data_IF_765417251358
#
_entry.id   IF_765417251358
#
_cell.length_a   1.000
_cell.length_b   1.000
_cell.length_c   1.000
_cell.angle_alpha   90.00
_cell.angle_beta   90.00
_cell.angle_gamma   90.00
#
_symmetry.space_group_name_H-M   'P 1'
#
loop_
_entity.id
_entity.type
_entity.pdbx_description
1 polymer ?
2 non-polymer ?
3 water ?
#
# COMPACT_ATOMS: atom_id res chain seq x y z
N UNK A 1 -18.81 -18.60 18.42
CA UNK A 1 -19.58 -18.27 17.22
C UNK A 1 -21.03 -18.09 17.56
N UNK A 2 -21.81 -17.58 16.61
CA UNK A 2 -23.22 -17.30 16.83
C UNK A 2 -24.05 -17.84 15.68
N UNK A 3 -25.21 -18.42 16.03
CA UNK A 3 -26.09 -19.02 15.03
C UNK A 3 -26.46 -18.03 13.94
N UNK A 4 -26.68 -16.78 14.30
CA UNK A 4 -27.18 -15.79 13.36
C UNK A 4 -26.07 -15.03 12.65
N UNK A 5 -24.80 -15.38 12.86
CA UNK A 5 -23.71 -14.72 12.15
C UNK A 5 -23.54 -15.34 10.77
N UNK A 6 -23.61 -14.48 9.75
CA UNK A 6 -23.41 -14.94 8.37
C UNK A 6 -22.03 -15.55 8.19
N UNK A 7 -21.00 -14.87 8.70
CA UNK A 7 -19.65 -15.37 8.44
C UNK A 7 -19.34 -16.61 9.27
N UNK A 8 -19.92 -16.74 10.47
CA UNK A 8 -19.74 -17.99 11.21
C UNK A 8 -20.36 -19.16 10.47
N UNK A 9 -21.54 -18.96 9.87
CA UNK A 9 -22.17 -20.01 9.09
C UNK A 9 -21.30 -20.39 7.88
N UNK A 10 -20.76 -19.39 7.20
CA UNK A 10 -19.93 -19.67 6.02
C UNK A 10 -18.67 -20.42 6.39
N UNK A 11 -18.03 -20.03 7.50
CA UNK A 11 -16.85 -20.76 7.95
C UNK A 11 -17.19 -22.22 8.24
N UNK A 12 -18.39 -22.48 8.78
CA UNK A 12 -18.79 -23.84 9.11
C UNK A 12 -19.16 -24.65 7.86
N UNK A 13 -19.43 -23.99 6.73
CA UNK A 13 -19.67 -24.71 5.48
C UNK A 13 -18.36 -25.10 4.80
N UNK A 14 -17.32 -24.30 4.94
CA UNK A 14 -15.99 -24.68 4.50
C UNK A 14 -15.52 -25.88 5.31
N UNK A 15 -14.59 -26.65 4.74
CA UNK A 15 -14.03 -27.77 5.51
C UNK A 15 -13.29 -27.21 6.72
N UNK A 16 -13.44 -27.90 7.85
CA UNK A 16 -12.89 -27.41 9.12
C UNK A 16 -11.37 -27.51 9.13
N UNK A 17 -10.71 -26.49 9.69
CA UNK A 17 -9.25 -26.55 9.81
C UNK A 17 -8.80 -27.33 11.05
N UNK A 18 -9.74 -27.92 11.77
CA UNK A 18 -9.47 -28.51 13.07
C UNK A 18 -10.01 -27.67 14.22
N UNK A 19 -10.51 -26.47 13.94
CA UNK A 19 -11.00 -25.60 14.98
C UNK A 19 -9.97 -24.68 15.58
N UNK A 20 -8.95 -24.29 14.81
CA UNK A 20 -7.86 -23.46 15.31
C UNK A 20 -7.87 -22.10 14.65
N UNK A 21 -7.36 -21.11 15.36
CA UNK A 21 -7.30 -19.76 14.81
C UNK A 21 -6.28 -19.71 13.67
N UNK A 22 -6.64 -19.20 12.50
CA UNK A 22 -5.66 -19.02 11.44
C UNK A 22 -4.77 -17.82 11.67
N UNK A 23 -3.50 -17.98 11.34
CA UNK A 23 -2.59 -16.83 11.33
C UNK A 23 -2.83 -15.95 10.12
N UNK A 24 -3.16 -16.55 8.98
CA UNK A 24 -3.35 -15.78 7.76
C UNK A 24 -4.59 -14.89 7.88
N UNK A 25 -4.52 -13.63 7.45
CA UNK A 25 -5.76 -12.83 7.37
C UNK A 25 -6.80 -13.56 6.54
N UNK A 26 -8.02 -13.61 7.06
CA UNK A 26 -9.05 -14.40 6.39
C UNK A 26 -10.41 -13.88 6.80
N UNK A 27 -11.38 -14.06 5.91
CA UNK A 27 -12.78 -13.76 6.18
C UNK A 27 -13.54 -15.08 6.10
N UNK A 28 -14.04 -15.53 7.25
CA UNK A 28 -14.75 -16.82 7.33
C UNK A 28 -13.92 -17.94 6.74
N UNK A 29 -12.59 -17.85 6.89
CA UNK A 29 -11.68 -18.86 6.38
C UNK A 29 -11.20 -18.63 4.96
N UNK A 30 -11.86 -17.76 4.22
CA UNK A 30 -11.43 -17.45 2.86
C UNK A 30 -10.21 -16.52 2.88
N UNK A 31 -9.24 -16.82 2.02
CA UNK A 31 -7.98 -16.07 1.96
C UNK A 31 -7.77 -15.43 0.59
N UNK A 32 -8.04 -16.17 -0.49
CA UNK A 32 -7.89 -15.59 -1.82
C UNK A 32 -8.94 -14.52 -2.04
N UNK A 33 -8.52 -13.38 -2.62
CA UNK A 33 -9.45 -12.27 -2.81
C UNK A 33 -10.69 -12.70 -3.59
N UNK A 34 -10.54 -13.62 -4.54
CA UNK A 34 -11.70 -14.10 -5.28
C UNK A 34 -12.72 -14.76 -4.35
N UNK A 35 -12.23 -15.53 -3.37
CA UNK A 35 -13.13 -16.16 -2.40
C UNK A 35 -13.72 -15.13 -1.44
N UNK A 36 -12.90 -14.16 -1.01
CA UNK A 36 -13.40 -13.10 -0.13
C UNK A 36 -14.47 -12.29 -0.84
N UNK A 37 -14.23 -11.96 -2.10
CA UNK A 37 -15.18 -11.18 -2.88
C UNK A 37 -16.52 -11.90 -2.99
N UNK A 38 -16.50 -13.21 -3.23
CA UNK A 38 -17.74 -13.99 -3.33
C UNK A 38 -18.52 -13.93 -2.02
N UNK A 39 -17.83 -14.08 -0.88
CA UNK A 39 -18.49 -14.03 0.42
C UNK A 39 -19.09 -12.66 0.67
N UNK A 40 -18.34 -11.59 0.37
CA UNK A 40 -18.84 -10.24 0.61
C UNK A 40 -20.09 -9.97 -0.22
N UNK A 41 -20.08 -10.38 -1.50
CA UNK A 41 -21.24 -10.14 -2.34
C UNK A 41 -22.44 -10.94 -1.85
N UNK A 42 -22.23 -12.19 -1.43
CA UNK A 42 -23.34 -12.97 -0.88
C UNK A 42 -23.87 -12.33 0.39
N UNK A 43 -22.99 -11.84 1.25
CA UNK A 43 -23.43 -11.17 2.47
C UNK A 43 -24.30 -9.97 2.17
N UNK A 44 -23.78 -9.05 1.34
CA UNK A 44 -24.49 -7.80 1.11
C UNK A 44 -25.77 -8.02 0.33
N UNK A 45 -25.80 -9.00 -0.57
CA UNK A 45 -26.99 -9.20 -1.38
C UNK A 45 -28.06 -10.06 -0.72
N UNK A 46 -27.70 -10.94 0.23
CA UNK A 46 -28.70 -11.81 0.85
C UNK A 46 -29.13 -11.38 2.23
N UNK A 47 -28.38 -10.51 2.91
CA UNK A 47 -28.69 -10.08 4.27
C UNK A 47 -29.08 -8.61 4.18
N UNK A 48 -30.32 -8.29 4.55
CA UNK A 48 -30.75 -6.90 4.46
C UNK A 48 -30.46 -6.12 5.73
N UNK A 49 -30.15 -6.80 6.84
CA UNK A 49 -29.89 -6.17 8.13
C UNK A 49 -28.66 -6.82 8.75
N UNK A 50 -27.47 -6.31 8.43
CA UNK A 50 -26.24 -6.99 8.85
C UNK A 50 -26.03 -6.99 10.36
N UNK A 51 -25.53 -8.14 10.87
CA UNK A 51 -25.26 -8.32 12.29
C UNK A 51 -23.99 -7.62 12.72
N UNK A 52 -24.02 -7.05 13.93
CA UNK A 52 -22.85 -6.39 14.51
C UNK A 52 -21.62 -7.28 14.41
N UNK A 53 -21.75 -8.55 14.78
CA UNK A 53 -20.58 -9.42 14.86
C UNK A 53 -19.99 -9.70 13.49
N UNK A 54 -20.83 -9.66 12.46
CA UNK A 54 -20.32 -9.85 11.10
C UNK A 54 -19.58 -8.61 10.63
N UNK A 55 -20.12 -7.43 10.94
CA UNK A 55 -19.42 -6.18 10.63
C UNK A 55 -18.07 -6.14 11.34
N UNK A 56 -18.03 -6.59 12.60
CA UNK A 56 -16.76 -6.62 13.33
C UNK A 56 -15.80 -7.66 12.75
N UNK A 57 -16.31 -8.79 12.24
CA UNK A 57 -15.42 -9.74 11.57
C UNK A 57 -14.78 -9.15 10.33
N UNK A 58 -15.51 -8.29 9.61
CA UNK A 58 -14.94 -7.64 8.43
C UNK A 58 -13.88 -6.63 8.86
N UNK A 59 -14.18 -5.82 9.90
CA UNK A 59 -13.18 -4.90 10.44
C UNK A 59 -11.92 -5.67 10.87
N UNK A 60 -12.10 -6.78 11.56
CA UNK A 60 -10.94 -7.54 12.05
C UNK A 60 -10.15 -8.13 10.88
N UNK A 61 -10.83 -8.59 9.84
CA UNK A 61 -10.12 -9.05 8.64
C UNK A 61 -9.27 -7.92 8.05
N UNK A 62 -9.86 -6.73 7.94
CA UNK A 62 -9.13 -5.59 7.40
C UNK A 62 -7.96 -5.21 8.28
N UNK A 63 -8.14 -5.25 9.61
CA UNK A 63 -7.02 -4.90 10.48
C UNK A 63 -5.96 -5.98 10.45
N UNK A 64 -6.34 -7.24 10.25
CA UNK A 64 -5.35 -8.28 10.04
C UNK A 64 -4.56 -8.06 8.76
N UNK A 65 -5.21 -7.58 7.68
CA UNK A 65 -4.48 -7.24 6.46
C UNK A 65 -3.46 -6.16 6.73
N UNK A 66 -3.84 -5.14 7.50
CA UNK A 66 -2.90 -4.06 7.84
C UNK A 66 -1.71 -4.63 8.60
N UNK A 67 -1.96 -5.46 9.62
CA UNK A 67 -0.88 -6.03 10.41
C UNK A 67 0.02 -6.93 9.55
N UNK A 68 -0.52 -7.51 8.48
CA UNK A 68 0.28 -8.34 7.57
C UNK A 68 1.00 -7.51 6.51
N UNK A 69 0.83 -6.19 6.53
CA UNK A 69 1.37 -5.27 5.51
C UNK A 69 0.83 -5.59 4.12
N UNK A 70 -0.40 -6.09 4.06
CA UNK A 70 -1.05 -6.42 2.81
C UNK A 70 -2.03 -5.31 2.44
N UNK A 71 -1.47 -4.12 2.17
CA UNK A 71 -2.29 -2.99 1.83
C UNK A 71 -2.88 -3.12 0.42
N UNK A 72 -2.23 -3.88 -0.47
CA UNK A 72 -2.84 -4.13 -1.78
C UNK A 72 -4.18 -4.82 -1.63
N UNK A 73 -4.24 -5.86 -0.80
CA UNK A 73 -5.51 -6.55 -0.61
C UNK A 73 -6.50 -5.68 0.17
N UNK A 74 -6.02 -4.92 1.15
CA UNK A 74 -6.91 -4.01 1.88
C UNK A 74 -7.60 -3.05 0.91
N UNK A 75 -6.86 -2.49 -0.04
CA UNK A 75 -7.43 -1.54 -0.99
C UNK A 75 -8.51 -2.20 -1.84
N UNK A 76 -8.24 -3.42 -2.33
CA UNK A 76 -9.22 -4.15 -3.12
C UNK A 76 -10.49 -4.41 -2.32
N UNK A 77 -10.35 -4.85 -1.07
CA UNK A 77 -11.49 -5.21 -0.25
C UNK A 77 -12.33 -3.98 0.08
N UNK A 78 -11.67 -2.89 0.50
CA UNK A 78 -12.38 -1.65 0.83
C UNK A 78 -13.12 -1.11 -0.39
N UNK A 79 -12.46 -1.08 -1.56
CA UNK A 79 -13.13 -0.58 -2.75
C UNK A 79 -14.32 -1.45 -3.15
N UNK A 80 -14.21 -2.76 -2.98
CA UNK A 80 -15.33 -3.64 -3.35
C UNK A 80 -16.51 -3.42 -2.41
N UNK A 81 -16.24 -3.31 -1.11
CA UNK A 81 -17.32 -3.06 -0.17
C UNK A 81 -17.93 -1.69 -0.39
N UNK A 82 -17.09 -0.69 -0.70
CA UNK A 82 -17.60 0.63 -0.99
C UNK A 82 -18.60 0.58 -2.14
N UNK A 83 -18.25 -0.12 -3.22
CA UNK A 83 -19.14 -0.21 -4.37
C UNK A 83 -20.48 -0.84 -3.98
N UNK A 84 -20.44 -2.01 -3.36
CA UNK A 84 -21.68 -2.74 -3.11
C UNK A 84 -22.50 -2.11 -2.00
N UNK A 85 -21.85 -1.62 -0.94
CA UNK A 85 -22.61 -1.09 0.19
C UNK A 85 -23.17 0.30 -0.10
N UNK A 86 -22.38 1.17 -0.76
CA UNK A 86 -22.88 2.52 -1.01
C UNK A 86 -23.98 2.56 -2.05
N UNK A 87 -24.09 1.56 -2.93
CA UNK A 87 -25.16 1.52 -3.90
C UNK A 87 -26.43 0.87 -3.36
N UNK A 88 -26.38 0.32 -2.15
CA UNK A 88 -27.52 -0.41 -1.60
C UNK A 88 -28.72 0.51 -1.39
N UNK A 89 -29.91 -0.02 -1.67
CA UNK A 89 -31.14 0.68 -1.32
C UNK A 89 -31.46 0.59 0.16
N UNK A 90 -30.73 -0.22 0.92
CA UNK A 90 -30.91 -0.30 2.37
C UNK A 90 -29.96 0.67 3.07
N UNK A 91 -30.53 1.64 3.80
CA UNK A 91 -29.70 2.63 4.48
C UNK A 91 -28.69 1.99 5.44
N UNK A 92 -29.03 0.84 6.04
CA UNK A 92 -28.11 0.26 7.01
C UNK A 92 -26.80 -0.15 6.35
N UNK A 93 -26.83 -0.52 5.06
CA UNK A 93 -25.58 -0.92 4.43
C UNK A 93 -24.67 0.28 4.20
N UNK A 94 -25.23 1.45 3.90
CA UNK A 94 -24.38 2.63 3.82
C UNK A 94 -23.75 2.95 5.17
N UNK A 95 -24.53 2.82 6.24
CA UNK A 95 -24.02 3.05 7.60
C UNK A 95 -22.96 2.03 7.97
N UNK A 96 -23.16 0.77 7.57
CA UNK A 96 -22.15 -0.25 7.82
C UNK A 96 -20.83 0.09 7.14
N UNK A 97 -20.88 0.57 5.89
CA UNK A 97 -19.64 0.93 5.21
C UNK A 97 -18.94 2.08 5.92
N UNK A 98 -19.69 3.11 6.32
CA UNK A 98 -19.08 4.21 7.06
C UNK A 98 -18.38 3.70 8.31
N UNK A 99 -19.03 2.78 9.03
CA UNK A 99 -18.45 2.23 10.26
C UNK A 99 -17.18 1.44 9.95
N UNK A 100 -17.24 0.59 8.94
CA UNK A 100 -16.07 -0.20 8.59
C UNK A 100 -14.92 0.71 8.17
N UNK A 101 -15.20 1.66 7.28
CA UNK A 101 -14.13 2.54 6.80
C UNK A 101 -13.54 3.36 7.94
N UNK A 102 -14.39 3.91 8.81
CA UNK A 102 -13.88 4.73 9.90
C UNK A 102 -12.96 3.94 10.80
N UNK A 103 -13.36 2.71 11.15
CA UNK A 103 -12.55 1.89 12.02
C UNK A 103 -11.25 1.47 11.36
N UNK A 104 -11.31 1.12 10.07
CA UNK A 104 -10.10 0.73 9.36
C UNK A 104 -9.14 1.91 9.24
N UNK A 105 -9.65 3.11 8.98
CA UNK A 105 -8.77 4.26 8.84
C UNK A 105 -8.12 4.65 10.17
N UNK A 106 -8.82 4.47 11.30
CA UNK A 106 -8.17 4.70 12.59
C UNK A 106 -7.01 3.74 12.78
N UNK A 107 -7.25 2.45 12.50
CA UNK A 107 -6.19 1.45 12.66
C UNK A 107 -5.01 1.74 11.74
N UNK A 108 -5.27 2.10 10.49
CA UNK A 108 -4.19 2.41 9.56
C UNK A 108 -3.39 3.61 10.03
N UNK A 109 -4.09 4.66 10.46
CA UNK A 109 -3.41 5.88 10.89
C UNK A 109 -2.55 5.62 12.11
N UNK A 110 -3.07 4.86 13.07
CA UNK A 110 -2.28 4.60 14.27
C UNK A 110 -1.12 3.65 13.98
N UNK A 111 -1.36 2.60 13.18
CA UNK A 111 -0.28 1.69 12.81
C UNK A 111 0.87 2.44 12.18
N UNK A 112 0.57 3.41 11.33
CA UNK A 112 1.58 4.25 10.67
C UNK A 112 1.67 5.62 11.30
N UNK A 113 1.43 5.70 12.61
CA UNK A 113 1.45 6.99 13.29
C UNK A 113 2.78 7.71 13.16
N UNK A 114 3.89 6.98 13.10
CA UNK A 114 5.20 7.61 13.01
C UNK A 114 5.58 7.95 11.58
N UNK A 115 4.82 7.46 10.60
CA UNK A 115 5.12 7.61 9.18
C UNK A 115 4.21 8.58 8.46
N UNK A 116 2.92 8.59 8.79
CA UNK A 116 1.92 9.34 8.03
C UNK A 116 1.32 10.44 8.88
N UNK A 117 1.04 11.56 8.23
CA UNK A 117 0.26 12.64 8.83
C UNK A 117 -1.03 12.76 8.03
N UNK A 118 -2.16 12.55 8.69
CA UNK A 118 -3.44 12.65 8.00
C UNK A 118 -3.79 14.13 7.87
N UNK A 119 -4.14 14.54 6.67
CA UNK A 119 -4.36 15.95 6.39
C UNK A 119 -5.64 16.45 7.08
N UNK B 3 27.61 12.46 -22.71
CA UNK B 3 26.77 12.85 -21.59
C UNK B 3 25.45 12.10 -21.62
N UNK B 4 25.16 11.39 -20.53
CA UNK B 4 23.98 10.54 -20.48
C UNK B 4 23.53 10.42 -19.04
N UNK B 5 22.22 10.22 -18.88
CA UNK B 5 21.63 10.03 -17.57
C UNK B 5 22.36 8.93 -16.80
N UNK B 6 22.57 9.19 -15.51
CA UNK B 6 23.22 8.23 -14.64
C UNK B 6 22.44 6.91 -14.59
N UNK B 7 21.13 6.99 -14.37
CA UNK B 7 20.34 5.76 -14.30
C UNK B 7 20.12 5.12 -15.66
N UNK B 8 20.09 5.91 -16.74
CA UNK B 8 20.02 5.32 -18.07
C UNK B 8 21.25 4.47 -18.37
N UNK B 9 22.43 4.96 -17.98
CA UNK B 9 23.65 4.17 -18.17
C UNK B 9 23.56 2.86 -17.41
N UNK B 10 23.06 2.88 -16.17
CA UNK B 10 22.92 1.63 -15.43
C UNK B 10 21.98 0.68 -16.14
N UNK B 11 20.85 1.20 -16.61
CA UNK B 11 19.84 0.36 -17.27
C UNK B 11 20.37 -0.22 -18.58
N UNK B 12 21.07 0.61 -19.37
CA UNK B 12 21.63 0.13 -20.63
C UNK B 12 22.70 -0.92 -20.38
N UNK B 13 23.55 -0.70 -19.38
CA UNK B 13 24.57 -1.71 -19.04
C UNK B 13 23.93 -3.02 -18.65
N UNK B 14 22.85 -2.96 -17.86
CA UNK B 14 22.13 -4.17 -17.48
C UNK B 14 21.61 -4.91 -18.70
N UNK B 15 21.02 -4.20 -19.67
CA UNK B 15 20.44 -4.85 -20.84
C UNK B 15 21.52 -5.53 -21.67
N UNK B 16 22.68 -4.88 -21.79
CA UNK B 16 23.80 -5.49 -22.50
C UNK B 16 24.26 -6.79 -21.84
N UNK B 17 23.95 -6.98 -20.56
CA UNK B 17 24.30 -8.19 -19.84
C UNK B 17 23.12 -9.14 -19.67
N UNK B 18 22.01 -8.88 -20.37
CA UNK B 18 20.88 -9.78 -20.34
C UNK B 18 19.87 -9.50 -19.26
N UNK B 19 19.92 -8.32 -18.64
CA UNK B 19 19.00 -7.99 -17.57
C UNK B 19 17.98 -6.96 -18.02
N UNK B 20 16.71 -7.31 -17.91
CA UNK B 20 15.62 -6.43 -18.29
C UNK B 20 14.86 -6.02 -17.02
N UNK B 21 13.82 -5.22 -17.19
CA UNK B 21 13.15 -4.61 -16.04
C UNK B 21 12.61 -5.68 -15.09
N UNK B 22 12.90 -5.60 -13.80
CA UNK B 22 12.24 -6.47 -12.83
C UNK B 22 10.74 -6.22 -12.81
N UNK B 23 9.98 -7.26 -12.43
CA UNK B 23 8.55 -7.06 -12.29
C UNK B 23 8.22 -6.12 -11.13
N UNK B 24 8.99 -6.18 -10.07
CA UNK B 24 8.75 -5.38 -8.88
C UNK B 24 9.24 -3.94 -9.08
N UNK B 25 8.64 -2.97 -8.37
CA UNK B 25 9.16 -1.59 -8.42
C UNK B 25 10.66 -1.58 -8.20
N UNK B 26 11.36 -0.83 -9.04
CA UNK B 26 12.81 -0.87 -9.04
C UNK B 26 13.36 0.44 -9.55
N UNK B 27 14.59 0.73 -9.15
CA UNK B 27 15.33 1.89 -9.63
C UNK B 27 16.46 1.34 -10.49
N UNK B 28 16.30 1.44 -11.82
CA UNK B 28 17.30 0.95 -12.78
C UNK B 28 17.72 -0.49 -12.47
N UNK B 29 16.75 -1.32 -12.07
CA UNK B 29 16.98 -2.71 -11.83
C UNK B 29 17.15 -3.07 -10.37
N UNK B 30 17.47 -2.10 -9.52
CA UNK B 30 17.64 -2.38 -8.09
C UNK B 30 16.26 -2.51 -7.43
N UNK B 31 16.03 -3.65 -6.76
CA UNK B 31 14.75 -3.92 -6.10
C UNK B 31 14.90 -3.92 -4.58
N UNK B 32 15.80 -4.74 -4.05
CA UNK B 32 15.99 -4.78 -2.61
C UNK B 32 16.54 -3.45 -2.12
N UNK B 33 16.08 -3.03 -0.94
CA UNK B 33 16.56 -1.77 -0.37
C UNK B 33 18.10 -1.72 -0.32
N UNK B 34 18.74 -2.85 -0.01
CA UNK B 34 20.21 -2.86 0.02
C UNK B 34 20.81 -2.44 -1.31
N UNK B 35 20.22 -2.88 -2.42
CA UNK B 35 20.76 -2.50 -3.72
C UNK B 35 20.36 -1.07 -4.09
N UNK B 36 19.15 -0.66 -3.74
CA UNK B 36 18.71 0.71 -3.98
C UNK B 36 19.60 1.71 -3.25
N UNK B 37 19.93 1.42 -1.99
CA UNK B 37 20.85 2.26 -1.23
C UNK B 37 22.18 2.43 -1.95
N UNK B 38 22.76 1.32 -2.40
CA UNK B 38 24.08 1.36 -3.03
C UNK B 38 24.05 2.24 -4.27
N UNK B 39 22.98 2.11 -5.06
CA UNK B 39 22.82 2.90 -6.28
C UNK B 39 22.63 4.37 -5.95
N UNK B 40 21.74 4.67 -4.99
CA UNK B 40 21.49 6.06 -4.63
C UNK B 40 22.74 6.72 -4.07
N UNK B 41 23.51 5.98 -3.27
CA UNK B 41 24.74 6.54 -2.72
C UNK B 41 25.74 6.84 -3.83
N UNK B 42 25.89 5.94 -4.80
CA UNK B 42 26.79 6.22 -5.92
C UNK B 42 26.36 7.47 -6.67
N UNK B 43 25.06 7.59 -6.94
CA UNK B 43 24.54 8.76 -7.66
C UNK B 43 24.82 10.05 -6.89
N UNK B 44 24.42 10.10 -5.63
CA UNK B 44 24.45 11.36 -4.88
C UNK B 44 25.89 11.75 -4.55
N UNK B 45 26.77 10.78 -4.26
CA UNK B 45 28.13 11.13 -3.88
C UNK B 45 29.04 11.46 -5.06
N UNK B 46 28.75 10.95 -6.26
CA UNK B 46 29.65 11.19 -7.40
C UNK B 46 29.19 12.29 -8.34
N UNK B 47 27.92 12.67 -8.30
CA UNK B 47 27.33 13.67 -9.19
C UNK B 47 27.03 14.90 -8.37
N UNK B 48 27.68 16.03 -8.69
CA UNK B 48 27.46 17.26 -7.95
C UNK B 48 26.32 18.10 -8.49
N UNK B 49 25.89 17.85 -9.72
CA UNK B 49 24.84 18.64 -10.37
C UNK B 49 23.88 17.64 -10.99
N UNK B 50 22.90 17.15 -10.24
CA UNK B 50 22.08 16.03 -10.74
C UNK B 50 21.25 16.41 -11.96
N UNK B 51 21.18 15.49 -12.91
CA UNK B 51 20.41 15.72 -14.11
C UNK B 51 18.92 15.55 -13.85
N UNK B 52 18.12 16.40 -14.51
CA UNK B 52 16.67 16.33 -14.41
C UNK B 52 16.17 14.92 -14.72
N UNK B 53 16.72 14.30 -15.77
CA UNK B 53 16.28 12.98 -16.18
C UNK B 53 16.42 11.96 -15.05
N UNK B 54 17.48 12.09 -14.26
CA UNK B 54 17.70 11.16 -13.14
C UNK B 54 16.78 11.49 -11.97
N UNK B 55 16.62 12.77 -11.65
CA UNK B 55 15.64 13.15 -10.63
C UNK B 55 14.25 12.61 -10.97
N UNK B 56 13.83 12.73 -12.25
CA UNK B 56 12.51 12.23 -12.61
C UNK B 56 12.43 10.72 -12.57
N UNK B 57 13.52 9.99 -12.85
CA UNK B 57 13.47 8.54 -12.68
C UNK B 57 13.32 8.16 -11.21
N UNK B 58 13.88 8.95 -10.29
CA UNK B 58 13.69 8.68 -8.87
C UNK B 58 12.26 8.99 -8.46
N UNK B 59 11.69 10.10 -8.96
CA UNK B 59 10.29 10.37 -8.68
C UNK B 59 9.40 9.23 -9.19
N UNK B 60 9.69 8.73 -10.40
CA UNK B 60 8.90 7.64 -10.96
C UNK B 60 9.03 6.37 -10.12
N UNK B 61 10.23 6.09 -9.62
CA UNK B 61 10.41 4.94 -8.73
C UNK B 61 9.57 5.09 -7.47
N UNK B 62 9.61 6.28 -6.85
CA UNK B 62 8.81 6.49 -5.65
C UNK B 62 7.32 6.36 -5.93
N UNK B 63 6.86 6.84 -7.08
CA UNK B 63 5.44 6.70 -7.35
C UNK B 63 5.07 5.29 -7.78
N UNK B 64 6.02 4.51 -8.31
CA UNK B 64 5.78 3.08 -8.47
C UNK B 64 5.58 2.42 -7.10
N UNK B 65 6.34 2.84 -6.10
CA UNK B 65 6.18 2.30 -4.76
C UNK B 65 4.82 2.68 -4.19
N UNK B 66 4.38 3.91 -4.44
CA UNK B 66 3.05 4.35 -3.99
C UNK B 66 1.96 3.49 -4.64
N UNK B 67 2.07 3.28 -5.95
CA UNK B 67 1.05 2.51 -6.67
C UNK B 67 0.99 1.08 -6.17
N UNK B 68 2.12 0.53 -5.73
CA UNK B 68 2.22 -0.79 -5.13
C UNK B 68 1.82 -0.81 -3.66
N UNK B 69 1.57 0.36 -3.07
CA UNK B 69 1.22 0.49 -1.64
C UNK B 69 2.36 0.04 -0.73
N UNK B 70 3.60 0.12 -1.22
CA UNK B 70 4.76 -0.29 -0.43
C UNK B 70 5.22 0.89 0.43
N UNK B 71 4.44 1.17 1.46
CA UNK B 71 4.68 2.33 2.29
C UNK B 71 6.00 2.20 3.06
N UNK B 72 6.31 1.00 3.55
CA UNK B 72 7.55 0.81 4.29
C UNK B 72 8.76 1.15 3.42
N UNK B 73 8.78 0.67 2.17
CA UNK B 73 9.96 0.92 1.35
C UNK B 73 10.00 2.37 0.90
N UNK B 74 8.84 2.96 0.59
CA UNK B 74 8.81 4.38 0.26
C UNK B 74 9.42 5.23 1.37
N UNK B 75 9.01 4.98 2.61
CA UNK B 75 9.54 5.75 3.73
C UNK B 75 11.05 5.56 3.88
N UNK B 76 11.52 4.31 3.76
CA UNK B 76 12.96 4.05 3.83
C UNK B 76 13.72 4.82 2.76
N UNK B 77 13.20 4.79 1.52
CA UNK B 77 13.91 5.41 0.40
C UNK B 77 13.92 6.92 0.55
N UNK B 78 12.78 7.52 0.91
CA UNK B 78 12.70 8.97 1.09
C UNK B 78 13.66 9.42 2.18
N UNK B 79 13.69 8.70 3.31
CA UNK B 79 14.57 9.11 4.42
C UNK B 79 16.04 8.89 4.09
N UNK B 80 16.36 7.87 3.30
CA UNK B 80 17.76 7.65 2.93
C UNK B 80 18.24 8.76 2.02
N UNK B 81 17.42 9.12 1.02
CA UNK B 81 17.76 10.22 0.13
C UNK B 81 17.90 11.53 0.90
N UNK B 82 17.01 11.76 1.87
CA UNK B 82 17.05 13.00 2.64
C UNK B 82 18.40 13.16 3.32
N UNK B 83 18.90 12.11 3.97
CA UNK B 83 20.13 12.26 4.73
C UNK B 83 21.38 12.29 3.86
N UNK B 84 21.32 11.78 2.63
CA UNK B 84 22.47 11.92 1.73
C UNK B 84 22.43 13.25 0.98
N UNK B 85 21.23 13.72 0.61
CA UNK B 85 21.10 14.92 -0.21
C UNK B 85 21.19 16.21 0.61
N UNK B 86 20.90 16.15 1.90
CA UNK B 86 21.00 17.36 2.70
C UNK B 86 22.35 17.54 3.37
N UNK B 87 23.17 16.50 3.42
CA UNK B 87 24.53 16.60 3.96
C UNK B 87 25.40 17.42 3.04
N UNK B 91 22.94 23.55 -1.32
CA UNK B 91 23.36 23.15 -2.65
C UNK B 91 22.17 22.68 -3.50
N UNK B 92 22.44 22.33 -4.76
CA UNK B 92 21.37 21.90 -5.64
C UNK B 92 20.77 20.59 -5.16
N UNK B 93 21.55 19.76 -4.45
CA UNK B 93 21.00 18.51 -3.93
C UNK B 93 19.90 18.78 -2.92
N UNK B 94 20.02 19.86 -2.15
CA UNK B 94 18.96 20.20 -1.22
C UNK B 94 17.67 20.53 -1.97
N UNK B 95 17.80 21.27 -3.08
CA UNK B 95 16.62 21.58 -3.89
C UNK B 95 16.07 20.33 -4.55
N UNK B 96 16.96 19.45 -5.02
CA UNK B 96 16.51 18.21 -5.63
C UNK B 96 15.69 17.38 -4.65
N UNK B 97 16.14 17.29 -3.40
CA UNK B 97 15.35 16.53 -2.43
C UNK B 97 13.97 17.15 -2.25
N UNK B 98 13.91 18.48 -2.09
CA UNK B 98 12.61 19.12 -1.90
C UNK B 98 11.68 18.85 -3.08
N UNK B 99 12.24 18.84 -4.29
CA UNK B 99 11.44 18.60 -5.49
C UNK B 99 10.91 17.18 -5.50
N UNK B 100 11.76 16.20 -5.19
CA UNK B 100 11.32 14.81 -5.16
C UNK B 100 10.24 14.63 -4.10
N UNK B 101 10.50 15.10 -2.88
CA UNK B 101 9.54 14.94 -1.80
C UNK B 101 8.22 15.62 -2.13
N UNK B 102 8.26 16.84 -2.66
CA UNK B 102 7.03 17.56 -2.98
C UNK B 102 6.16 16.77 -3.96
N UNK B 103 6.78 16.17 -4.97
CA UNK B 103 6.01 15.39 -5.94
C UNK B 103 5.36 14.20 -5.26
N UNK B 104 6.11 13.49 -4.42
CA UNK B 104 5.58 12.37 -3.64
C UNK B 104 4.43 12.82 -2.74
N UNK B 105 4.61 13.94 -2.03
CA UNK B 105 3.58 14.39 -1.09
C UNK B 105 2.28 14.76 -1.81
N UNK B 106 2.38 15.32 -3.02
CA UNK B 106 1.18 15.65 -3.79
C UNK B 106 0.42 14.37 -4.15
N UNK B 107 1.15 13.37 -4.67
CA UNK B 107 0.52 12.11 -5.02
C UNK B 107 -0.15 11.48 -3.80
N UNK B 108 0.54 11.47 -2.66
CA UNK B 108 -0.04 10.87 -1.46
C UNK B 108 -1.28 11.63 -1.01
N UNK B 109 -1.22 12.95 -1.00
CA UNK B 109 -2.38 13.74 -0.58
C UNK B 109 -3.57 13.47 -1.48
N UNK B 110 -3.34 13.43 -2.80
CA UNK B 110 -4.45 13.29 -3.73
C UNK B 110 -4.99 11.86 -3.74
N UNK B 111 -4.14 10.87 -3.46
CA UNK B 111 -4.57 9.48 -3.49
C UNK B 111 -5.20 9.07 -2.16
N UNK B 112 -4.62 9.50 -1.04
CA UNK B 112 -4.98 8.96 0.26
C UNK B 112 -5.38 9.99 1.31
N UNK B 113 -5.16 11.28 1.08
CA UNK B 113 -5.44 12.27 2.11
C UNK B 113 -4.44 12.29 3.25
N UNK B 114 -3.23 11.81 3.01
CA UNK B 114 -2.15 11.83 4.00
C UNK B 114 -0.87 12.26 3.32
N UNK B 115 0.15 12.54 4.14
CA UNK B 115 1.49 12.83 3.64
C UNK B 115 2.49 12.17 4.58
N UNK B 116 3.74 12.07 4.12
CA UNK B 116 4.80 11.53 4.96
C UNK B 116 5.24 12.56 5.99
N UNK B 117 5.45 12.08 7.23
CA UNK B 117 6.03 12.91 8.28
C UNK B 117 7.53 13.12 8.07
N UNK B 118 8.22 12.13 7.50
CA UNK B 118 9.67 12.14 7.30
C UNK B 118 10.39 12.59 8.58
N UNK B 119 10.04 11.99 9.72
CA UNK B 119 10.77 12.31 10.94
C UNK B 119 11.58 11.10 11.40
X LIG C 1 -4.49 6.89 4.24
X LIG C 1 -5.58 6.78 6.50
X LIG C 1 -4.22 6.73 7.21
X LIG C 1 -1.24 4.85 2.22
X LIG C 1 -1.10 3.55 1.75
X LIG C 1 0.03 3.16 1.04
X LIG C 1 -0.27 5.78 1.89
X LIG C 1 -5.30 1.71 1.60
X LIG C 1 -6.52 1.03 1.56
X LIG C 1 -7.63 1.65 2.16
X LIG C 1 -7.55 2.89 2.81
X LIG C 1 -6.30 3.58 2.86
X LIG C 1 -6.13 4.93 3.55
X LIG C 1 -4.79 5.56 3.56
X LIG C 1 -5.47 7.58 5.19
X LIG C 1 -6.59 7.48 7.40
X LIG C 1 -3.68 4.84 2.91
X LIG C 1 -5.21 2.93 2.26
X LIG C 1 0.99 4.12 0.77
X LIG C 1 0.84 5.41 1.18
X LIG C 1 -3.87 3.57 2.27
X LIG C 1 -2.36 5.42 2.91
X LIG C 1 -8.74 3.43 3.42
X LIG C 1 -7.06 5.47 4.07
X LIG C 1 -3.42 7.39 4.11
X LIG C 1 -9.10 3.03 4.46
X LIG C 1 -9.36 4.27 2.85
X LIG C 1 -3.86 1.02 0.84
X LIG C 1 2.44 3.72 -0.16
X LIG C 1 -0.46 7.45 2.40
#
# INVERSE_FOLDING_TARGET
SHMKSFFDKKRSERISNGGFRPAAPNLAGAVEFSDVKTLLKEWITTISDPMEEDILQVVRYCTDLIEEKDLEKLDLVIKYMKRLMQQSVESVWNMAFDFILDNVQVVLQQTYGSTLKVT
SHMKSFFDKKRSERISNGGFRPAAPNLAGAVEFSDVKTLLKEWITTISDPMEEDILQVVRYCTDLIEEKDLEKLDLVIKYMKRLMQQSVESVWNMAFDFILDNVQVVLQQTYGSTLKVT
EQ7 C10 C13 C15 C20 C21 C22 C26 C02 C03 C04 C05 C06 C07 C09 C12 C14 C16 C18 C23 C25 N17 N19 N28 O08 O11 O29 O30 CL01 CL24 CL27
#
